data_IF_756172633087
#
_entry.id   IF_756172633087
#
_cell.length_a   1.000
_cell.length_b   1.000
_cell.length_c   1.000
_cell.angle_alpha   90.00
_cell.angle_beta   90.00
_cell.angle_gamma   90.00
#
_symmetry.space_group_name_H-M   'P 1'
#
loop_
_entity.id
_entity.type
_entity.pdbx_description
1 polymer ?
#
# COMPACT_ATOMS: atom_id res chain seq x y z
N UNK A 1 4.66 -25.66 -17.32
CA UNK A 1 4.00 -25.48 -16.00
C UNK A 1 4.41 -23.88 -15.43
N UNK A 2 3.57 -22.92 -15.37
CA UNK A 2 4.02 -22.03 -14.85
C UNK A 2 3.27 -21.76 -13.51
N UNK A 3 4.40 -21.56 -12.33
CA UNK A 3 3.54 -21.68 -11.10
C UNK A 3 2.36 -20.29 -10.89
N UNK A 4 1.44 -20.95 -10.68
CA UNK A 4 0.16 -19.43 -10.71
C UNK A 4 0.51 -18.66 -9.33
N UNK A 5 1.37 -17.55 -9.51
CA UNK A 5 1.47 -16.82 -8.52
C UNK A 5 0.73 -16.04 -7.97
N UNK A 6 -0.17 -16.67 -6.92
CA UNK A 6 -1.06 -16.07 -6.50
C UNK A 6 -1.07 -14.79 -6.06
N UNK A 7 -1.77 -14.10 -7.20
CA UNK A 7 -1.96 -12.55 -7.53
C UNK A 7 -2.40 -12.53 -6.08
N UNK A 8 -2.44 -11.39 -5.48
CA UNK A 8 -2.52 -10.29 -4.21
C UNK A 8 -3.33 -10.63 -3.63
N UNK A 9 -2.75 -12.21 -2.43
CA UNK A 9 -2.47 -12.01 -1.37
C UNK A 9 -1.58 -10.69 -0.42
N UNK A 10 -1.70 -9.41 -0.40
CA UNK A 10 -1.68 -8.18 0.51
C UNK A 10 -1.90 -8.73 1.74
N UNK A 11 -0.36 -8.71 2.22
CA UNK A 11 -0.64 -9.89 3.28
C UNK A 11 -1.11 -8.32 4.54
N UNK A 12 -1.68 -8.77 5.60
CA UNK A 12 -2.03 -7.84 6.66
C UNK A 12 -1.06 -7.16 7.32
N UNK A 13 -1.47 -5.59 7.13
CA UNK A 13 -0.24 -4.24 8.10
C UNK A 13 -0.05 -4.31 9.22
N UNK A 14 0.24 -5.80 9.65
CA UNK A 14 0.14 -5.71 11.11
C UNK A 14 0.83 -4.52 11.85
N UNK A 15 1.98 -4.27 11.46
CA UNK A 15 2.85 -3.08 12.02
C UNK A 15 1.94 -1.85 11.96
N UNK A 16 1.33 -1.51 10.67
CA UNK A 16 0.44 -0.24 10.43
C UNK A 16 -0.78 0.21 11.68
N UNK A 17 -1.77 -1.49 11.64
CA UNK A 17 -2.43 -1.89 12.69
C UNK A 17 -1.87 -1.09 13.43
N UNK A 18 -0.83 -1.88 14.73
CA UNK A 18 -0.23 -1.52 15.56
C UNK A 18 0.61 -0.18 16.15
N UNK A 19 0.59 0.52 15.03
CA UNK A 19 0.89 1.96 14.88
C UNK A 19 0.44 2.96 14.79
N UNK A 20 -1.17 2.23 14.98
CA UNK A 20 -2.44 3.46 14.53
C UNK A 20 -2.23 4.29 15.92
N UNK A 21 -3.22 5.94 15.43
CA UNK A 21 -2.54 7.10 16.75
C UNK A 21 -4.03 6.45 17.67
N UNK A 22 -3.62 5.57 18.35
CA UNK A 22 -4.53 5.24 19.82
C UNK A 22 -5.77 6.38 20.35
N UNK A 23 -5.29 7.51 20.14
CA UNK A 23 -6.61 8.75 20.69
C UNK A 23 -6.71 9.81 19.57
N UNK A 24 -6.83 8.94 18.47
CA UNK A 24 -7.46 10.01 17.30
C UNK A 24 -8.77 9.41 16.71
N UNK A 25 -9.63 10.79 15.86
CA UNK A 25 -10.97 10.26 15.46
C UNK A 25 -10.86 9.23 14.41
N UNK A 26 -9.63 8.48 13.80
CA UNK A 26 -9.22 7.45 13.06
C UNK A 26 -9.07 6.54 13.56
N UNK A 27 -8.51 6.46 14.72
CA UNK A 27 -8.67 5.12 15.31
C UNK A 27 -9.91 3.79 14.82
N UNK A 28 -9.26 3.31 14.00
CA UNK A 28 -10.02 1.75 13.36
C UNK A 28 -9.63 0.28 14.24
N UNK A 29 -10.11 0.13 15.01
CA UNK A 29 -10.20 -1.11 16.12
C UNK A 29 -10.54 -2.30 15.21
N UNK A 30 -11.00 -2.71 14.57
CA UNK A 30 -11.96 -3.58 13.19
C UNK A 30 -10.55 -3.71 12.86
N UNK A 31 -9.57 -5.05 12.54
CA UNK A 31 -8.72 -5.44 11.72
C UNK A 31 -9.21 -5.64 10.47
N UNK A 32 -10.02 -6.35 10.30
CA UNK A 32 -11.07 -6.39 8.79
C UNK A 32 -10.76 -4.96 8.04
N UNK A 33 -11.53 -3.83 8.68
CA UNK A 33 -11.95 -2.46 8.49
C UNK A 33 -10.54 -1.65 7.95
N UNK A 34 -9.64 -1.98 8.91
CA UNK A 34 -8.21 -1.47 8.57
C UNK A 34 -7.10 -1.85 7.66
N UNK A 35 -7.32 -3.40 7.45
CA UNK A 35 -7.12 -4.03 5.74
C UNK A 35 -7.38 -3.05 4.79
N UNK A 36 -8.91 -3.35 5.06
CA UNK A 36 -9.40 -2.60 3.95
C UNK A 36 -9.16 -0.88 3.49
N UNK A 37 -9.14 -0.30 4.30
CA UNK A 37 -8.70 0.89 4.21
C UNK A 37 -7.46 0.95 4.16
N UNK A 38 -6.53 0.25 4.59
CA UNK A 38 -5.22 0.53 4.16
C UNK A 38 -5.03 0.24 2.68
N UNK A 39 -5.71 -0.67 1.84
CA UNK A 39 -5.14 -1.33 0.75
C UNK A 39 -5.29 0.20 -0.21
N UNK A 40 -6.83 0.36 0.10
CA UNK A 40 -7.11 1.61 -0.80
C UNK A 40 -6.21 2.58 -0.53
N UNK A 41 -5.70 3.31 0.37
CA UNK A 41 -4.73 4.09 0.37
C UNK A 41 -3.09 3.89 0.06
N UNK A 42 -2.89 2.52 -0.42
CA UNK A 42 -1.75 2.11 -1.01
C UNK A 42 -2.26 2.26 -2.28
N UNK A 43 -3.36 2.01 -2.73
CA UNK A 43 -3.67 1.86 -4.21
C UNK A 43 -3.57 3.68 -4.72
N UNK A 44 -3.99 4.35 -3.72
CA UNK A 44 -4.27 6.37 -3.94
C UNK A 44 -2.55 6.19 -3.96
N UNK A 45 -1.53 6.11 -2.77
CA UNK A 45 -0.31 6.53 -3.01
C UNK A 45 0.45 5.93 -3.98
N UNK A 46 0.26 4.94 -4.82
CA UNK A 46 0.88 4.33 -6.19
C UNK A 46 0.00 5.03 -7.30
N UNK A 47 -0.85 5.43 -7.44
CA UNK A 47 -2.12 5.73 -8.45
C UNK A 47 -1.66 7.03 -8.25
N UNK A 48 -1.47 7.97 -7.42
CA UNK A 48 -0.85 9.78 -7.18
C UNK A 48 0.92 9.45 -7.34
N UNK A 49 1.31 8.08 -7.48
CA UNK A 49 2.64 8.28 -7.82
C UNK A 49 2.86 7.79 -9.67
N UNK A 50 2.08 8.17 -10.74
CA UNK A 50 2.24 7.91 -11.50
C UNK A 50 2.42 9.15 -12.69
N UNK A 51 4.26 9.27 -12.46
CA UNK A 51 4.56 10.16 -13.69
C UNK A 51 6.30 10.35 -12.64
N UNK A 52 6.76 9.98 -11.89
CA UNK A 52 8.26 10.04 -11.52
C UNK A 52 9.33 9.31 -12.73
N UNK A 53 8.71 7.85 -13.00
CA UNK A 53 9.39 7.01 -13.94
C UNK A 53 9.49 7.54 -15.28
N UNK A 54 9.47 8.54 -15.57
CA UNK A 54 10.06 9.18 -16.73
C UNK A 54 11.33 10.50 -16.51
N UNK A 55 11.95 9.26 -16.06
CA UNK A 55 13.70 10.64 -16.05
C UNK A 55 15.10 9.68 -15.85
N UNK A 56 15.08 8.41 -16.05
CA UNK A 56 16.00 7.82 -15.99
C UNK A 56 16.57 7.02 -17.63
N UNK A 57 16.17 8.09 -18.68
CA UNK A 57 16.80 7.34 -19.86
C UNK A 57 17.44 8.24 -20.51
N UNK A 58 19.07 7.98 -20.76
CA UNK A 58 19.71 8.83 -21.24
C UNK A 58 20.29 10.05 -21.67
N UNK A 59 21.36 10.82 -20.89
CA UNK A 59 22.25 11.89 -21.74
C UNK A 59 23.26 11.71 -20.68
N UNK A 60 24.30 11.72 -20.51
CA UNK A 60 25.90 11.97 -22.13
C UNK A 60 26.84 12.28 -21.35
N UNK A 61 28.37 12.13 -21.41
CA UNK A 61 29.59 12.11 -21.02
C UNK A 61 30.28 11.31 -21.13
#
# INVERSE_FOLDING_TARGET
>A
MYPEKNKNKLKFPLWHYLNQPLFSEKLILNPHTFAYVYRIELLERCWGRECDAKGQSSSGG
#
